data_IF_280217245692
#
_entry.id   IF_280217245692
#
_cell.length_a   1.000
_cell.length_b   1.000
_cell.length_c   1.000
_cell.angle_alpha   90.00
_cell.angle_beta   90.00
_cell.angle_gamma   90.00
#
_symmetry.space_group_name_H-M   'P 1'
#
loop_
_entity.id
_entity.type
_entity.pdbx_description
1 polymer ?
#
# COMPACT_ATOMS: atom_id res chain seq x y z
N UNK A 1 1.63 -47.36 39.67
CA UNK A 1 1.89 -48.75 38.93
C UNK A 1 1.10 -49.80 39.07
N UNK A 2 0.68 -50.04 37.51
CA UNK A 2 -0.23 -51.20 37.79
C UNK A 2 -0.47 -51.79 35.74
N UNK A 3 0.80 -52.19 35.37
CA UNK A 3 1.22 -52.90 34.47
C UNK A 3 0.08 -53.67 34.04
N UNK A 4 -0.65 -54.05 32.92
CA UNK A 4 -0.93 -55.08 32.88
C UNK A 4 -1.25 -55.31 30.70
N UNK A 5 -0.15 -55.58 30.36
CA UNK A 5 0.02 -56.15 29.07
C UNK A 5 -0.62 -57.41 28.73
N UNK A 6 -1.47 -57.49 27.31
CA UNK A 6 -1.06 -58.43 27.00
C UNK A 6 -1.63 -58.86 25.47
N UNK A 7 -1.07 -59.28 24.38
CA UNK A 7 -1.59 -58.98 23.25
C UNK A 7 -2.52 -59.98 22.58
N UNK A 8 -3.01 -60.66 21.06
CA UNK A 8 -3.39 -61.42 20.40
C UNK A 8 -3.88 -60.49 19.04
N UNK A 9 -2.90 -60.56 17.82
CA UNK A 9 -2.43 -61.43 16.83
C UNK A 9 -3.73 -61.94 15.94
N UNK A 10 -4.25 -61.20 15.25
CA UNK A 10 -3.40 -61.64 13.91
C UNK A 10 -4.20 -62.96 12.99
N UNK A 11 -5.28 -62.37 11.99
CA UNK A 11 -5.70 -63.19 11.14
C UNK A 11 -5.77 -62.57 9.89
N UNK A 12 -4.80 -63.23 9.08
CA UNK A 12 -4.19 -62.73 7.44
C UNK A 12 -5.44 -63.39 6.12
N UNK A 13 -5.82 -62.50 5.36
CA UNK A 13 -6.08 -63.64 4.03
C UNK A 13 -6.05 -62.22 3.54
N UNK A 14 -5.38 -62.71 2.31
CA UNK A 14 -4.94 -61.78 0.92
C UNK A 14 -6.32 -62.55 -0.11
N UNK A 15 -6.67 -61.28 -1.04
CA UNK A 15 -6.83 -61.45 -2.40
C UNK A 15 -6.73 -60.15 -2.88
N UNK A 16 -5.74 -60.41 -3.93
CA UNK A 16 -4.92 -59.39 -4.63
C UNK A 16 -5.91 -59.16 -5.88
N UNK A 17 -6.30 -57.85 -7.01
CA UNK A 17 -6.05 -57.62 -7.98
C UNK A 17 -5.74 -56.62 -8.33
N UNK A 18 -4.18 -56.05 -9.46
CA UNK A 18 -3.73 -55.33 -9.76
C UNK A 18 -4.98 -53.71 -10.12
N UNK A 19 -4.20 -52.89 -10.46
CA UNK A 19 -2.81 -52.16 -11.19
C UNK A 19 -2.39 -50.92 -10.84
N UNK A 20 -1.32 -50.94 -11.48
CA UNK A 20 -0.62 -49.63 -11.30
C UNK A 20 -0.68 -48.69 -12.40
N UNK A 21 0.15 -47.77 -12.10
CA UNK A 21 -0.32 -45.80 -11.80
C UNK A 21 -0.08 -45.29 -13.34
N UNK A 22 -1.13 -44.24 -13.53
CA UNK A 22 -0.69 -42.93 -14.56
C UNK A 22 -0.68 -42.00 -13.97
N UNK A 23 0.19 -40.77 -14.46
CA UNK A 23 0.50 -39.61 -14.75
C UNK A 23 -0.16 -38.19 -14.65
N UNK A 24 0.62 -37.14 -14.13
CA UNK A 24 0.21 -35.80 -14.29
C UNK A 24 0.11 -35.70 -15.71
N UNK A 25 -1.09 -34.42 -15.68
CA UNK A 25 -1.05 -33.55 -16.93
C UNK A 25 -0.58 -32.22 -16.82
N UNK A 26 0.78 -32.84 -17.74
CA UNK A 26 1.00 -31.32 -18.46
C UNK A 26 0.65 -30.82 -19.96
N UNK A 27 0.10 -29.83 -20.32
CA UNK A 27 0.27 -29.31 -21.47
C UNK A 27 0.15 -29.97 -23.04
N UNK A 28 -1.43 -29.61 -23.67
CA UNK A 28 -1.19 -29.56 -24.78
C UNK A 28 -1.85 -28.27 -25.22
N UNK A 29 -1.32 -28.26 -26.44
CA UNK A 29 -1.36 -26.65 -26.98
C UNK A 29 -2.41 -26.75 -27.76
N UNK A 30 -3.04 -25.32 -28.27
CA UNK A 30 -4.19 -25.00 -29.27
C UNK A 30 -4.36 -25.29 -30.78
N UNK A 31 -5.32 -25.06 -30.99
CA UNK A 31 -5.39 -24.67 -32.60
C UNK A 31 -5.81 -23.15 -32.73
N UNK A 32 -5.69 -22.75 -33.72
CA UNK A 32 -5.28 -21.41 -34.71
C UNK A 32 -6.36 -20.82 -34.82
N UNK A 33 -6.37 -19.39 -34.82
CA UNK A 33 -7.32 -18.15 -35.48
C UNK A 33 -7.70 -18.47 -36.99
N UNK A 34 -8.54 -17.75 -37.48
CA UNK A 34 -8.52 -16.92 -38.52
C UNK A 34 -8.95 -15.60 -38.33
N UNK A 35 -7.55 -14.39 -38.84
CA UNK A 35 -7.64 -13.61 -39.58
C UNK A 35 -9.13 -12.42 -39.09
N UNK A 36 -8.66 -11.32 -38.71
CA UNK A 36 -8.81 -10.39 -39.07
C UNK A 36 -8.16 -9.11 -40.21
N UNK A 37 -9.13 -8.18 -41.18
CA UNK A 37 -8.51 -7.02 -42.16
C UNK A 37 -9.50 -6.44 -42.72
N UNK A 38 -9.48 -5.15 -43.19
CA UNK A 38 -9.42 -4.07 -42.70
C UNK A 38 -11.00 -2.87 -43.33
N UNK A 39 -11.03 -2.04 -42.34
CA UNK A 39 -11.88 -0.86 -43.17
C UNK A 39 -11.71 -0.09 -42.27
N UNK A 40 -10.64 0.99 -42.60
CA UNK A 40 -10.54 2.63 -42.10
C UNK A 40 -11.44 3.28 -42.35
N UNK A 41 -11.88 4.86 -41.77
CA UNK A 41 -11.84 5.54 -41.22
C UNK A 41 -12.64 6.49 -40.79
N UNK A 42 -12.98 7.04 -39.36
CA UNK A 42 -13.26 8.05 -38.99
C UNK A 42 -12.71 9.03 -38.23
N UNK A 43 -11.40 9.97 -38.54
CA UNK A 43 -11.52 10.80 -37.61
C UNK A 43 -12.34 12.14 -38.22
N UNK A 44 -12.35 13.30 -37.99
CA UNK A 44 -11.51 14.02 -36.91
C UNK A 44 -12.63 14.64 -36.01
N UNK A 45 -12.50 14.74 -34.45
CA UNK A 45 -12.48 16.00 -33.67
C UNK A 45 -11.31 15.62 -32.52
N UNK A 46 -10.03 16.59 -32.96
CA UNK A 46 -9.54 17.00 -32.02
C UNK A 46 -9.75 18.26 -30.77
N UNK A 47 -10.12 16.98 -29.49
CA UNK A 47 -10.09 17.78 -28.39
C UNK A 47 -8.70 17.96 -28.09
N UNK A 48 -7.88 19.11 -28.41
CA UNK A 48 -6.80 19.80 -28.13
C UNK A 48 -6.67 19.57 -26.42
N UNK A 49 -6.08 19.29 -25.67
CA UNK A 49 -5.89 18.83 -24.56
C UNK A 49 -6.31 20.07 -23.12
N UNK A 50 -7.37 19.93 -22.49
CA UNK A 50 -7.65 21.32 -21.72
C UNK A 50 -7.61 20.58 -20.27
N UNK A 51 -6.32 20.96 -20.07
CA UNK A 51 -5.73 21.01 -18.12
C UNK A 51 -5.66 20.03 -17.73
N UNK A 52 -4.62 19.21 -17.46
CA UNK A 52 -4.10 18.61 -16.08
C UNK A 52 -2.54 18.85 -16.07
N UNK A 53 -2.01 19.97 -16.60
CA UNK A 53 -1.38 20.89 -16.31
C UNK A 53 -1.84 22.09 -14.89
N UNK A 54 -2.28 21.32 -13.94
CA UNK A 54 -2.31 22.16 -12.48
C UNK A 54 -0.67 22.81 -12.57
N UNK A 55 -0.88 24.01 -13.06
CA UNK A 55 -0.06 24.82 -12.82
C UNK A 55 0.36 24.68 -10.95
N UNK A 56 1.30 24.90 -10.42
CA UNK A 56 1.89 24.60 -9.72
C UNK A 56 1.03 25.50 -8.64
N UNK A 57 0.22 24.96 -7.55
CA UNK A 57 -0.69 25.94 -6.81
C UNK A 57 0.34 26.05 -5.66
N UNK A 58 0.88 27.31 -5.78
CA UNK A 58 2.23 27.33 -4.86
C UNK A 58 1.07 27.28 -3.22
N UNK A 59 2.31 26.50 -2.33
CA UNK A 59 1.68 26.64 -1.34
C UNK A 59 1.51 27.31 -0.47
N UNK A 60 0.00 27.39 0.26
CA UNK A 60 0.03 28.79 0.91
C UNK A 60 1.22 29.48 2.29
N UNK A 61 1.03 30.75 2.35
CA UNK A 61 2.33 31.10 3.23
C UNK A 61 1.40 30.55 4.78
N UNK A 62 2.41 30.65 5.74
CA UNK A 62 1.73 30.91 7.00
C UNK A 62 2.72 30.52 8.02
N UNK A 63 2.62 30.02 9.47
CA UNK A 63 2.91 29.97 10.41
C UNK A 63 3.62 28.48 10.21
N UNK A 64 5.06 28.02 10.45
CA UNK A 64 5.22 26.79 11.10
C UNK A 64 5.88 26.62 12.48
N UNK A 65 6.20 25.22 11.89
CA UNK A 65 7.10 24.65 13.80
C UNK A 65 5.94 23.96 14.22
N UNK A 66 5.88 23.61 15.38
CA UNK A 66 4.81 22.80 16.32
C UNK A 66 3.45 23.91 16.12
N UNK A 67 2.34 22.89 16.01
CA UNK A 67 1.20 23.54 16.43
C UNK A 67 0.63 22.59 17.21
N UNK A 68 1.43 22.92 18.54
CA UNK A 68 0.63 22.46 19.51
C UNK A 68 -0.53 23.41 20.84
N UNK A 69 -0.19 24.38 20.21
CA UNK A 69 -1.09 25.82 20.40
C UNK A 69 -2.86 26.04 19.57
N UNK A 70 -2.52 24.91 18.49
CA UNK A 70 -3.54 25.24 17.89
C UNK A 70 -4.77 23.69 17.93
N UNK A 71 -5.98 24.19 18.29
CA UNK A 71 -7.01 23.23 18.80
C UNK A 71 -6.77 21.83 17.86
N UNK A 72 -6.86 20.51 18.30
CA UNK A 72 -6.62 19.86 17.36
C UNK A 72 -6.85 19.11 16.34
N UNK A 73 -8.66 19.44 16.10
CA UNK A 73 -9.34 19.49 14.83
C UNK A 73 -8.71 20.43 13.86
N UNK A 74 -8.08 21.52 13.89
CA UNK A 74 -7.90 22.88 13.14
C UNK A 74 -6.23 22.70 12.96
N UNK A 75 -5.83 21.55 13.79
CA UNK A 75 -4.01 21.33 13.05
C UNK A 75 -4.16 21.11 11.59
N UNK A 76 -3.30 21.73 11.08
CA UNK A 76 -2.63 20.91 9.41
C UNK A 76 -2.51 19.42 9.66
N UNK A 77 -2.69 18.35 9.07
CA UNK A 77 -2.11 17.19 9.15
C UNK A 77 -1.36 16.58 7.81
N UNK A 78 -0.24 15.94 7.53
CA UNK A 78 -0.39 14.72 7.03
C UNK A 78 -1.40 13.90 6.89
N UNK A 79 -1.52 12.88 5.66
CA UNK A 79 -2.51 11.95 5.99
C UNK A 79 -2.23 10.55 5.04
N UNK A 80 -1.10 10.01 5.26
CA UNK A 80 -0.70 9.00 4.84
C UNK A 80 -2.16 7.80 4.42
N UNK A 81 -2.39 7.16 3.10
CA UNK A 81 -3.26 6.73 2.57
C UNK A 81 -2.67 5.19 2.06
N UNK A 82 -3.25 3.96 2.43
CA UNK A 82 -2.87 3.10 1.69
C UNK A 82 -4.46 1.80 1.21
N UNK A 83 -4.34 1.14 0.64
CA UNK A 83 -5.15 -0.18 0.44
C UNK A 83 -5.18 -0.95 0.13
N UNK A 84 -5.32 -2.21 0.27
CA UNK A 84 -5.37 -3.64 0.07
C UNK A 84 -6.01 -4.08 -0.94
N UNK A 85 -5.73 -5.02 -1.56
CA UNK A 85 -6.78 -5.81 -1.93
C UNK A 85 -7.55 -6.82 -1.73
N UNK A 86 -6.80 -7.56 -0.75
CA UNK A 86 -6.93 -8.82 -0.28
C UNK A 86 -6.18 -8.99 1.10
N UNK A 87 -6.35 -9.25 2.47
CA UNK A 87 -5.90 -9.49 3.48
C UNK A 87 -5.81 -11.00 4.39
N UNK A 88 -4.83 -11.26 4.89
CA UNK A 88 -4.95 -12.96 5.29
C UNK A 88 -4.27 -12.55 6.52
N UNK A 89 -4.80 -12.89 7.27
CA UNK A 89 -3.87 -13.44 9.27
C UNK A 89 -3.65 -11.78 9.31
N UNK A 90 -4.33 -10.56 8.81
CA UNK A 90 -3.88 -9.08 8.94
C UNK A 90 -4.47 -8.74 10.79
N UNK A 91 -3.93 -8.44 11.81
CA UNK A 91 -4.40 -7.97 12.66
C UNK A 91 -4.49 -6.05 12.69
N UNK A 92 -3.24 -5.91 11.96
CA UNK A 92 -3.47 -4.53 11.75
C UNK A 92 -1.98 -3.96 11.07
N UNK A 93 -2.54 -2.85 11.49
CA UNK A 93 -0.84 -1.56 10.82
C UNK A 93 -0.08 -0.77 11.79
N UNK A 94 1.45 -0.89 11.78
CA UNK A 94 1.70 0.72 12.24
C UNK A 94 2.13 1.96 11.07
N UNK A 95 2.03 2.48 11.63
CA UNK A 95 2.77 3.81 10.38
C UNK A 95 3.85 4.54 11.07
N UNK A 96 4.18 4.69 10.34
CA UNK A 96 6.00 5.24 10.55
C UNK A 96 6.48 6.37 10.27
N UNK A 97 6.63 7.28 10.46
CA UNK A 97 7.64 9.18 9.80
C UNK A 97 8.84 9.12 10.15
N UNK A 98 9.93 9.94 9.28
CA UNK A 98 10.91 10.08 9.00
C UNK A 98 11.04 11.42 8.56
N UNK A 99 12.28 12.18 9.17
CA UNK A 99 12.62 13.85 8.39
C UNK A 99 13.41 13.43 7.02
N UNK A 100 13.80 12.25 7.02
CA UNK A 100 14.57 11.53 5.22
C UNK A 100 14.00 10.39 4.89
N UNK A 101 14.10 10.24 3.70
CA UNK A 101 14.22 8.93 2.74
C UNK A 101 14.85 7.58 3.63
N UNK A 102 16.01 7.62 3.82
CA UNK A 102 16.67 6.70 4.47
C UNK A 102 16.62 6.60 6.36
N UNK A 103 15.81 7.57 6.87
CA UNK A 103 15.27 7.25 8.21
C UNK A 103 16.74 8.39 9.07
N UNK A 104 15.84 8.27 10.44
CA UNK A 104 15.35 6.94 10.76
C UNK A 104 14.23 7.80 11.38
N UNK A 105 13.18 6.23 11.55
CA UNK A 105 11.53 6.28 10.97
C UNK A 105 11.30 6.03 13.23
N UNK A 106 10.19 6.93 13.42
CA UNK A 106 9.85 7.01 14.28
C UNK A 106 7.71 6.47 14.16
N UNK A 107 7.43 5.44 14.83
CA UNK A 107 6.28 4.78 15.15
C UNK A 107 5.44 6.03 15.40
N UNK A 108 4.15 6.06 15.00
CA UNK A 108 3.28 7.59 15.27
C UNK A 108 1.93 7.08 16.12
N UNK A 109 1.29 5.92 15.37
CA UNK A 109 -0.29 4.95 16.18
C UNK A 109 0.74 4.84 17.60
N UNK A 110 -0.03 4.76 18.80
CA UNK A 110 0.02 4.28 19.88
C UNK A 110 -0.49 3.02 19.84
N UNK A 111 -1.99 2.94 18.84
CA UNK A 111 -2.15 1.63 19.27
C UNK A 111 -2.49 1.32 17.51
N UNK A 112 -2.42 0.24 16.64
CA UNK A 112 -2.43 -0.51 15.68
C UNK A 112 -3.63 -0.47 14.82
N UNK A 113 -3.85 0.54 13.83
CA UNK A 113 -4.54 0.51 13.31
C UNK A 113 -5.05 -0.90 12.86
N UNK A 114 -6.75 -1.65 12.74
CA UNK A 114 -7.23 -2.55 12.87
C UNK A 114 -7.41 -3.37 11.70
N UNK A 115 -6.41 -3.95 11.09
CA UNK A 115 -6.81 -4.86 9.39
C UNK A 115 -8.45 -5.52 9.57
N UNK A 116 -8.17 -6.37 8.39
CA UNK A 116 -9.63 -6.97 8.54
C UNK A 116 -9.70 -8.30 8.85
N UNK A 117 -8.72 -8.66 9.18
CA UNK A 117 -7.93 -10.28 9.39
C UNK A 117 -7.93 -10.97 7.92
N UNK A 118 -8.90 -11.91 7.87
CA UNK A 118 -8.63 -12.63 6.54
C UNK A 118 -9.79 -12.04 5.45
N UNK A 119 -9.56 -11.58 4.72
CA UNK A 119 -10.75 -11.16 3.37
C UNK A 119 -9.94 -10.91 1.71
N UNK A 120 -11.00 -11.08 0.93
CA UNK A 120 -10.42 -10.70 -0.18
C UNK A 120 -11.02 -9.85 -0.64
N UNK A 121 -11.63 -8.88 0.05
CA UNK A 121 -12.22 -7.47 -0.31
C UNK A 121 -10.97 -6.40 -0.10
N UNK A 122 -11.03 -5.45 -1.09
CA UNK A 122 -10.86 -4.20 -1.06
C UNK A 122 -11.06 -3.29 0.24
N UNK A 123 -9.55 -3.36 1.33
CA UNK A 123 -9.83 -2.20 2.49
C UNK A 123 -9.26 -0.87 2.06
N UNK A 124 -9.61 0.04 2.74
CA UNK A 124 -8.70 1.25 2.37
C UNK A 124 -8.33 2.00 3.81
N UNK A 125 -7.34 2.18 4.32
CA UNK A 125 -6.81 2.74 5.28
C UNK A 125 -6.10 4.46 5.35
N UNK A 126 -6.30 4.68 6.57
CA UNK A 126 -5.49 6.42 6.34
C UNK A 126 -5.10 6.18 7.87
N UNK A 127 -3.75 7.75 8.09
CA UNK A 127 -3.33 7.83 9.47
C UNK A 127 -3.51 9.58 9.65
N UNK A 128 -3.89 9.95 9.95
CA UNK A 128 -3.92 11.62 10.84
C UNK A 128 -2.82 11.97 10.86
N UNK A 129 -1.77 12.27 10.81
CA UNK A 129 -0.76 13.14 11.21
C UNK A 129 -0.65 14.21 11.26
N UNK A 130 -1.44 14.81 12.53
CA UNK A 130 -1.24 16.48 13.01
C UNK A 130 -0.61 16.44 13.44
N UNK A 131 0.85 16.37 13.80
CA UNK A 131 1.91 16.74 14.61
C UNK A 131 3.48 17.42 13.82
N UNK A 132 3.15 17.45 12.40
CA UNK A 132 3.90 17.74 11.74
C UNK A 132 4.08 19.54 11.86
N UNK A 133 4.93 19.61 11.38
CA UNK A 133 5.62 21.46 11.08
C UNK A 133 5.14 21.14 9.42
N UNK A 134 3.89 22.04 9.64
CA UNK A 134 3.57 22.35 7.94
C UNK A 134 3.84 23.02 7.05
N UNK A 135 5.55 23.07 7.39
CA UNK A 135 6.14 24.16 6.59
C UNK A 135 7.33 22.98 6.20
N UNK A 136 7.45 21.80 6.78
CA UNK A 136 8.59 20.57 6.26
C UNK A 136 7.74 19.77 5.61
N UNK A 137 8.61 18.61 5.12
CA UNK A 137 7.97 17.42 3.75
C UNK A 137 8.69 16.27 4.90
N UNK A 138 8.13 15.00 5.32
CA UNK A 138 8.56 14.03 5.30
C UNK A 138 8.20 12.83 4.81
N UNK A 139 8.59 12.08 5.47
CA UNK A 139 8.75 10.34 4.76
C UNK A 139 8.22 9.44 5.56
N UNK A 140 7.15 8.78 4.96
CA UNK A 140 6.01 7.59 5.42
C UNK A 140 6.56 6.42 5.06
N UNK A 141 6.25 5.31 6.13
CA UNK A 141 5.93 3.68 5.32
C UNK A 141 5.06 3.40 6.51
N UNK A 142 4.62 2.04 6.25
CA UNK A 142 3.45 1.18 6.94
C UNK A 142 3.98 0.03 7.16
N UNK A 143 4.02 -0.74 8.45
CA UNK A 143 3.79 -1.94 8.55
C UNK A 143 3.09 -2.57 9.07
N UNK A 144 2.77 -3.85 8.00
CA UNK A 144 1.62 -4.76 9.06
C UNK A 144 1.78 -5.79 9.86
N UNK A 145 0.50 -6.01 10.66
CA UNK A 145 0.97 -6.98 11.86
C UNK A 145 0.25 -7.87 11.27
N UNK A 146 0.84 -9.30 11.72
CA UNK A 146 -0.18 -10.34 11.46
C UNK A 146 -0.84 -10.73 12.93
N UNK A 147 -1.81 -11.80 12.90
CA UNK A 147 -2.71 -12.04 14.22
C UNK A 147 -1.59 -12.93 15.06
N UNK A 148 -0.05 -13.47 14.61
CA UNK A 148 0.69 -13.94 15.51
C UNK A 148 2.03 -12.84 15.82
N UNK A 149 1.54 -11.80 15.73
CA UNK A 149 2.64 -10.34 15.95
C UNK A 149 3.45 -10.37 14.98
N UNK A 150 4.26 -10.68 14.18
CA UNK A 150 4.99 -10.70 13.44
C UNK A 150 4.51 -9.19 12.63
N UNK A 151 5.28 -8.77 12.29
CA UNK A 151 5.61 -7.32 11.66
C UNK A 151 6.76 -7.34 10.60
N UNK A 152 5.94 -6.41 9.46
CA UNK A 152 7.26 -6.55 7.77
C UNK A 152 6.41 -5.20 7.32
N UNK A 153 7.28 -4.37 6.62
CA UNK A 153 7.28 -3.36 6.05
C UNK A 153 6.06 -3.79 5.23
N UNK A 154 5.12 -3.15 4.80
CA UNK A 154 4.06 -3.07 3.92
C UNK A 154 4.08 -2.55 2.83
N UNK A 155 4.40 -1.27 3.03
CA UNK A 155 4.63 -0.02 2.05
C UNK A 155 5.92 0.23 1.56
N UNK A 156 6.91 0.69 0.23
CA UNK A 156 7.58 1.63 0.24
C UNK A 156 7.45 2.98 0.78
N UNK A 157 8.87 3.21 1.14
CA UNK A 157 8.86 4.79 1.38
C UNK A 157 8.37 5.86 0.36
N UNK A 158 7.41 6.51 1.35
CA UNK A 158 6.88 7.26 0.73
C UNK A 158 6.62 8.99 0.89
N UNK A 159 6.65 10.05 0.13
CA UNK A 159 6.77 11.37 0.99
C UNK A 159 5.69 12.43 1.09
N UNK A 160 5.46 12.83 1.74
CA UNK A 160 4.51 13.65 1.74
C UNK A 160 4.81 15.20 1.97
N UNK A 161 4.71 16.00 0.77
CA UNK A 161 4.93 17.73 0.84
C UNK A 161 4.78 18.00 1.97
N UNK A 162 5.16 19.35 2.16
CA UNK A 162 4.98 20.61 3.14
C UNK A 162 3.33 21.16 2.37
N UNK A 163 3.05 21.37 3.80
CA UNK A 163 1.11 22.00 3.66
C UNK A 163 1.49 23.52 3.24
N UNK A 164 2.53 24.28 4.03
CA UNK A 164 2.62 25.92 3.70
C UNK A 164 4.09 26.00 3.34
N UNK A 165 4.24 27.34 2.58
CA UNK A 165 5.74 27.64 2.72
C UNK A 165 5.90 28.88 3.92
N UNK A 166 6.91 29.06 4.51
CA UNK A 166 7.09 30.17 5.66
C UNK A 166 6.72 31.63 5.43
N UNK A 167 5.95 32.06 5.85
CA UNK A 167 5.47 33.82 5.87
C UNK A 167 6.91 34.71 5.70
N UNK A 168 6.95 35.22 4.72
CA UNK A 168 7.83 36.20 4.46
C UNK A 168 9.09 35.95 3.66
N UNK A 169 9.06 34.59 2.98
CA UNK A 169 10.24 34.06 2.02
C UNK A 169 9.29 34.00 0.56
N UNK A 170 10.02 35.35 -0.49
CA UNK A 170 9.27 35.67 -1.78
C UNK A 170 8.92 34.67 -1.96
N UNK A 171 8.20 34.45 -2.87
CA UNK A 171 7.73 32.94 -3.62
C UNK A 171 9.13 33.35 -5.06
N UNK A 172 9.50 31.82 -4.98
CA UNK A 172 10.76 31.61 -5.98
C UNK A 172 10.11 32.34 -7.56
N UNK A 173 11.00 33.16 -8.25
CA UNK A 173 11.34 33.42 -9.40
C UNK A 173 10.77 32.87 -10.41
N UNK A 174 9.67 33.34 -11.05
CA UNK A 174 8.99 32.55 -12.08
C UNK A 174 10.43 32.22 -13.56
N UNK A 175 10.99 31.41 -13.80
CA UNK A 175 11.98 30.84 -15.24
C UNK A 175 11.33 31.83 -16.26
N UNK A 176 12.18 32.84 -16.27
CA UNK A 176 11.91 34.16 -16.94
C UNK A 176 11.42 32.78 -18.84
N UNK A 177 11.17 33.21 -19.82
CA UNK A 177 11.10 32.03 -20.81
C UNK A 177 12.12 32.81 -22.17
N UNK A 178 13.54 31.71 -21.80
CA UNK A 178 14.70 31.91 -22.55
C UNK A 178 13.88 32.60 -23.94
N UNK A 179 14.44 33.52 -24.26
CA UNK A 179 14.10 33.64 -25.65
C UNK A 179 15.43 33.38 -26.66
N UNK A 180 14.94 32.39 -27.63
CA UNK A 180 16.62 32.27 -28.25
C UNK A 180 16.69 33.00 -29.51
#
# INVERSE_FOLDING_TARGET
>A
MRTILMPLALMLSLAACSNAPQEAPKSAAAPAAPAAKPEEAAKPAEAKPEQAAAAKAELPEGACGDQSAVAKEDRLANTPRWTTASEVDNFGYDVFRGDKEEGPFTKLNADPILGAGTTDETKNYSYRDDTIDPCREYWYYVESIDTKGMREKFTPVFKAGAKRRAAGTAPAPTPAPQAS
#
